data_IF_316864229044
#
_entry.id   IF_316864229044
#
_cell.length_a   1.000
_cell.length_b   1.000
_cell.length_c   1.000
_cell.angle_alpha   90.00
_cell.angle_beta   90.00
_cell.angle_gamma   90.00
#
_symmetry.space_group_name_H-M   'P 1'
#
loop_
_entity.id
_entity.type
_entity.pdbx_description
1 polymer ?
#
# COMPACT_ATOMS: atom_id res chain seq x y z
N UNK A 1 5.95 -8.73 -5.09
CA UNK A 1 6.59 -8.91 -5.93
C UNK A 1 5.51 -7.70 -7.05
N UNK A 2 6.10 -7.03 -7.78
CA UNK A 2 5.74 -6.35 -8.86
C UNK A 2 5.94 -6.59 -10.11
N UNK A 3 4.34 -6.48 -11.11
CA UNK A 3 4.29 -7.62 -12.49
C UNK A 3 4.77 -6.66 -13.43
N UNK A 4 4.61 -7.07 -14.66
CA UNK A 4 4.92 -6.31 -15.78
C UNK A 4 3.82 -5.39 -16.54
N UNK A 5 3.10 -5.32 -15.56
CA UNK A 5 1.40 -4.40 -16.17
C UNK A 5 2.01 -2.52 -14.87
N UNK A 6 1.32 -1.61 -15.75
CA UNK A 6 2.19 -0.54 -15.82
C UNK A 6 1.40 1.07 -15.59
N UNK A 7 1.34 1.85 -15.19
CA UNK A 7 1.02 3.20 -15.32
C UNK A 7 1.76 4.10 -15.48
N UNK A 8 1.89 4.99 -16.72
CA UNK A 8 2.88 5.75 -17.45
C UNK A 8 1.79 7.25 -17.36
N UNK A 9 2.78 8.25 -17.23
CA UNK A 9 1.99 9.94 -17.64
C UNK A 9 2.97 10.34 -18.33
N UNK A 10 3.01 11.20 -19.39
CA UNK A 10 3.55 12.49 -19.65
C UNK A 10 3.03 13.65 -19.13
N UNK A 11 4.43 14.15 -18.92
CA UNK A 11 3.79 15.15 -17.44
C UNK A 11 4.73 16.90 -17.93
N UNK A 12 4.39 17.58 -17.61
CA UNK A 12 4.75 19.40 -17.52
C UNK A 12 4.69 19.96 -16.50
N UNK A 13 5.47 20.78 -16.00
CA UNK A 13 5.14 21.70 -14.97
C UNK A 13 4.14 22.87 -15.45
N UNK A 14 3.67 23.05 -13.76
CA UNK A 14 2.60 24.22 -14.60
C UNK A 14 2.94 25.53 -12.97
N UNK A 15 2.98 26.69 -12.98
CA UNK A 15 3.19 27.80 -12.29
C UNK A 15 1.59 28.30 -11.45
N UNK A 16 0.98 27.83 -11.64
CA UNK A 16 -0.65 28.52 -11.32
C UNK A 16 -0.78 27.20 -10.05
N UNK A 17 0.20 26.58 -9.16
CA UNK A 17 -0.42 25.52 -8.31
C UNK A 17 -1.40 24.63 -8.76
N UNK A 18 -1.83 23.92 -9.73
CA UNK A 18 -2.72 23.23 -10.13
C UNK A 18 -1.82 21.97 -10.91
N UNK A 19 -2.60 20.83 -10.34
CA UNK A 19 -2.52 19.33 -10.75
C UNK A 19 -3.70 19.22 -11.98
N UNK A 20 -3.65 18.98 -13.41
CA UNK A 20 -4.74 18.96 -14.16
C UNK A 20 -4.20 17.08 -14.64
N UNK A 21 -5.34 16.28 -14.04
CA UNK A 21 -4.68 14.81 -14.84
C UNK A 21 -5.76 13.82 -15.91
N UNK A 22 -5.64 13.96 -16.81
CA UNK A 22 -6.07 13.15 -18.07
C UNK A 22 -5.93 11.66 -17.70
N UNK A 23 -7.12 11.40 -18.03
CA UNK A 23 -7.10 9.78 -17.55
C UNK A 23 -8.40 8.91 -19.14
N UNK A 24 -8.44 7.78 -19.19
CA UNK A 24 -9.03 7.33 -20.07
C UNK A 24 -10.36 7.46 -19.40
N UNK A 25 -10.43 7.62 -18.16
CA UNK A 25 -12.23 8.28 -17.76
C UNK A 25 -12.66 9.48 -17.90
N UNK A 26 -11.57 10.19 -17.62
CA UNK A 26 -11.64 11.49 -18.12
C UNK A 26 -10.88 12.45 -17.60
N UNK A 27 -11.10 13.87 -17.32
CA UNK A 27 -9.75 14.95 -16.51
C UNK A 27 -10.68 15.43 -15.32
N UNK A 28 -9.66 15.73 -14.69
CA UNK A 28 -9.68 16.25 -12.81
C UNK A 28 -8.82 17.23 -13.31
N UNK A 29 -9.30 18.41 -12.18
CA UNK A 29 -7.92 19.24 -11.48
C UNK A 29 -8.13 19.44 -10.00
N UNK A 30 -7.21 19.54 -9.40
CA UNK A 30 -7.04 19.38 -7.74
C UNK A 30 -5.92 20.51 -7.71
N UNK A 31 -6.49 21.63 -6.76
CA UNK A 31 -5.52 22.82 -6.55
C UNK A 31 -5.03 22.79 -5.28
N UNK A 32 -3.71 23.25 -4.99
CA UNK A 32 -2.52 23.05 -4.33
C UNK A 32 -2.92 23.74 -3.28
N UNK A 33 -3.32 24.73 -3.48
CA UNK A 33 -3.84 26.28 -2.51
C UNK A 33 -4.26 25.66 -0.85
N UNK A 34 -4.60 24.65 -0.82
CA UNK A 34 -5.21 23.49 0.57
C UNK A 34 -4.80 22.44 0.28
N UNK A 35 -4.00 21.74 1.03
CA UNK A 35 -3.82 20.28 0.82
C UNK A 35 -4.73 19.65 2.52
N UNK A 36 -5.37 20.13 2.95
CA UNK A 36 -6.31 19.07 4.23
C UNK A 36 -6.97 18.56 3.58
N UNK A 37 -7.58 17.67 3.68
CA UNK A 37 -8.38 16.33 3.26
C UNK A 37 -9.93 17.33 3.06
N UNK A 38 -10.37 17.09 1.61
CA UNK A 38 -11.49 17.40 1.16
C UNK A 38 -12.75 16.54 1.42
N UNK A 39 -13.66 16.52 2.28
CA UNK A 39 -14.67 15.01 2.12
C UNK A 39 -15.47 14.92 0.74
N UNK A 40 -15.90 15.79 0.00
CA UNK A 40 -16.34 15.28 -1.00
C UNK A 40 -15.41 14.89 -1.96
N UNK A 41 -13.96 14.81 -1.82
CA UNK A 41 -13.17 13.88 -2.44
C UNK A 41 -12.48 12.88 -2.03
N UNK A 42 -13.55 12.03 -1.29
CA UNK A 42 -13.39 10.93 -0.39
C UNK A 42 -13.61 10.22 -1.78
N UNK A 43 -12.60 9.01 -1.27
CA UNK A 43 -12.85 8.13 -2.39
C UNK A 43 -12.69 8.18 -4.15
N UNK A 44 -11.87 9.21 -4.07
CA UNK A 44 -11.66 9.94 -5.37
C UNK A 44 -10.19 9.69 -5.68
N UNK A 45 -9.48 9.88 -7.28
CA UNK A 45 -8.07 9.96 -7.41
C UNK A 45 -8.18 11.64 -6.83
N UNK A 46 -8.95 12.14 -6.88
CA UNK A 46 -8.00 14.08 -6.32
C UNK A 46 -7.54 13.92 -4.97
N UNK A 47 -8.52 12.86 -3.85
CA UNK A 47 -7.83 12.76 -2.62
C UNK A 47 -6.36 12.04 -2.60
N UNK A 48 -6.37 11.22 -3.46
CA UNK A 48 -5.24 10.68 -3.34
C UNK A 48 -3.80 11.44 -3.97
N UNK A 49 -4.31 12.30 -4.85
CA UNK A 49 -3.36 13.42 -5.55
C UNK A 49 -2.82 14.36 -4.11
N UNK A 50 -3.99 15.11 -3.58
CA UNK A 50 -4.04 16.21 -2.73
C UNK A 50 -2.97 15.60 -1.36
N UNK A 51 -3.22 14.35 -0.57
CA UNK A 51 -2.69 12.99 0.23
C UNK A 51 -1.39 13.67 -0.46
N UNK A 52 -0.82 12.90 -1.38
CA UNK A 52 0.40 12.50 -1.08
C UNK A 52 1.45 14.07 -1.51
N UNK A 53 0.36 14.81 -2.02
CA UNK A 53 1.30 16.58 -1.98
C UNK A 53 1.08 16.56 -0.38
N UNK A 54 0.09 16.69 0.23
CA UNK A 54 0.83 17.26 2.03
C UNK A 54 1.58 16.67 2.30
N UNK A 55 1.63 14.60 2.20
CA UNK A 55 2.35 14.38 2.86
C UNK A 55 4.28 14.66 2.07
N UNK A 56 4.10 15.26 0.98
CA UNK A 56 5.34 15.73 0.41
C UNK A 56 5.63 16.93 0.71
N UNK A 57 4.59 17.95 1.27
CA UNK A 57 5.40 19.42 1.76
C UNK A 57 5.09 19.39 3.48
N UNK A 58 4.56 18.37 4.21
CA UNK A 58 4.97 17.91 5.52
C UNK A 58 6.10 17.98 5.84
N UNK A 59 6.98 16.89 4.99
CA UNK A 59 8.63 16.22 5.13
C UNK A 59 9.31 17.09 4.12
N UNK A 60 9.35 18.57 4.20
CA UNK A 60 9.89 19.56 3.26
C UNK A 60 10.67 19.17 2.16
N UNK A 61 9.33 18.36 0.89
CA UNK A 61 9.95 17.73 -0.54
C UNK A 61 9.24 19.41 -1.09
N UNK A 62 9.32 19.23 -2.55
CA UNK A 62 8.75 20.11 -2.92
C UNK A 62 7.71 20.04 -3.66
N UNK A 63 6.73 20.23 -3.91
CA UNK A 63 5.09 20.23 -4.50
C UNK A 63 5.36 21.60 -5.81
N UNK A 64 4.68 21.10 -6.60
CA UNK A 64 4.17 22.18 -7.72
C UNK A 64 3.13 21.55 -8.85
N UNK A 65 2.61 23.01 -9.30
CA UNK A 65 0.90 22.29 -10.12
C UNK A 65 1.81 21.23 -11.84
N UNK A 66 0.65 20.60 -12.30
CA UNK A 66 1.54 19.72 -13.12
C UNK A 66 0.38 19.81 -14.12
N UNK A 67 0.53 19.34 -15.46
CA UNK A 67 -0.60 18.67 -16.50
C UNK A 67 0.06 16.93 -16.25
N UNK A 68 -0.26 16.12 -16.39
CA UNK A 68 -0.14 14.68 -16.84
C UNK A 68 -1.70 13.95 -17.61
N UNK A 69 -1.04 13.81 -18.88
CA UNK A 69 -1.63 12.55 -19.35
C UNK A 69 -1.20 10.77 -18.72
N UNK A 70 -2.03 10.32 -18.67
CA UNK A 70 -2.01 9.14 -17.95
C UNK A 70 -2.83 7.76 -18.69
N UNK A 71 -1.83 6.75 -18.58
CA UNK A 71 -2.40 5.11 -19.29
C UNK A 71 -2.00 4.86 -18.32
N UNK A 72 -2.67 3.35 -18.36
CA UNK A 72 -2.99 2.27 -17.21
C UNK A 72 -3.15 1.38 -18.00
N UNK A 73 -2.48 0.04 -18.28
CA UNK A 73 -2.97 -1.21 -18.42
C UNK A 73 -3.04 -2.28 -17.15
N UNK A 74 -2.89 -1.59 -16.47
CA UNK A 74 -3.60 -2.56 -15.17
C UNK A 74 -5.40 -2.56 -14.55
N UNK A 75 -5.57 -3.65 -14.63
CA UNK A 75 -7.75 -3.50 -14.36
C UNK A 75 -7.76 -3.05 -13.23
N UNK A 76 -8.80 -1.95 -13.30
CA UNK A 76 -9.19 -1.74 -12.23
C UNK A 76 -10.24 -2.60 -11.30
N UNK A 77 -9.89 -2.96 -10.23
CA UNK A 77 -10.53 -3.78 -9.40
C UNK A 77 -10.51 -5.06 -9.63
N UNK A 78 -8.83 -5.64 -9.83
CA UNK A 78 -8.76 -6.78 -10.47
C UNK A 78 -8.09 -7.59 -9.06
N UNK A 79 -7.38 -6.47 -7.79
CA UNK A 79 -6.88 -6.62 -7.20
C UNK A 79 -5.23 -6.85 -6.99
N UNK A 80 -4.76 -6.50 -8.33
CA UNK A 80 -3.58 -6.07 -8.44
C UNK A 80 -2.88 -4.63 -8.41
N UNK A 81 -3.33 -3.85 -7.41
CA UNK A 81 -3.39 -2.63 -6.47
C UNK A 81 -3.21 -1.36 -7.55
N UNK A 82 -4.59 -1.02 -8.24
CA UNK A 82 -4.01 -0.22 -9.56
C UNK A 82 -4.28 1.28 -8.17
N UNK A 83 -4.63 1.34 -7.52
CA UNK A 83 -4.61 2.82 -6.50
C UNK A 83 -3.28 3.09 -5.84
N UNK A 84 -2.36 1.95 -5.30
CA UNK A 84 -1.00 1.94 -5.27
C UNK A 84 -0.26 2.12 -6.33
N UNK A 85 -0.62 1.74 -7.79
CA UNK A 85 0.38 2.16 -8.89
C UNK A 85 -0.13 3.60 -8.71
N UNK A 86 -1.40 4.43 -8.79
CA UNK A 86 -1.62 5.55 -9.44
C UNK A 86 -0.86 6.35 -8.20
N UNK A 87 -1.32 6.46 -6.75
CA UNK A 87 -0.29 7.23 -5.71
C UNK A 87 0.97 7.06 -5.84
N UNK A 88 1.72 5.79 -6.49
CA UNK A 88 3.30 6.16 -6.24
C UNK A 88 3.38 6.81 -8.00
N UNK A 89 2.62 6.90 -8.86
CA UNK A 89 3.06 7.92 -9.65
C UNK A 89 3.08 9.51 -9.94
N UNK A 90 1.78 9.70 -9.02
CA UNK A 90 1.98 10.89 -8.44
C UNK A 90 3.35 11.49 -7.54
N UNK A 91 3.95 10.50 -6.38
CA UNK A 91 4.71 10.78 -6.23
C UNK A 91 6.07 10.77 -6.71
N UNK A 92 6.17 10.22 -7.91
CA UNK A 92 7.28 9.92 -8.55
C UNK A 92 7.04 11.73 -10.14
N UNK A 93 5.78 12.11 -9.88
CA UNK A 93 5.87 13.36 -10.93
C UNK A 93 6.51 14.18 -10.10
N UNK A 94 6.00 14.26 -8.66
CA UNK A 94 6.61 15.33 -8.01
C UNK A 94 8.12 14.83 -7.73
N UNK A 95 8.41 14.19 -6.97
CA UNK A 95 9.94 13.76 -7.46
C UNK A 95 10.89 14.12 -8.57
N UNK A 96 10.19 13.75 -9.89
CA UNK A 96 10.39 14.17 -11.00
C UNK A 96 10.87 15.61 -11.10
N UNK A 97 9.59 16.33 -10.99
CA UNK A 97 9.52 17.63 -11.75
C UNK A 97 10.12 18.56 -10.40
N UNK A 98 10.02 18.34 -9.29
CA UNK A 98 10.57 19.47 -8.59
C UNK A 98 11.38 19.21 -7.52
N UNK A 99 11.91 17.97 -7.45
CA UNK A 99 12.56 17.36 -6.47
C UNK A 99 13.84 16.71 -7.26
N UNK A 100 13.99 16.52 -8.18
CA UNK A 100 15.38 16.11 -8.93
C UNK A 100 15.79 14.86 -9.26
N UNK A 101 14.19 14.10 -8.81
CA UNK A 101 14.33 12.67 -8.76
C UNK A 101 15.14 11.64 -7.42
N UNK A 102 15.65 12.95 -6.60
CA UNK A 102 16.20 12.01 -5.76
C UNK A 102 15.60 11.82 -4.09
N UNK A 103 14.12 11.97 -4.32
CA UNK A 103 12.90 11.40 -3.04
C UNK A 103 13.48 9.26 -3.22
N UNK A 104 13.67 9.04 -2.38
CA UNK A 104 13.89 7.58 -2.22
C UNK A 104 12.28 6.71 -1.97
N UNK A 105 12.83 5.65 -3.04
CA UNK A 105 11.14 5.03 -3.28
C UNK A 105 10.30 4.81 -2.09
N UNK A 106 10.92 4.17 -0.99
CA UNK A 106 10.31 4.12 0.13
C UNK A 106 9.29 5.11 0.88
N UNK A 107 9.81 6.76 0.77
CA UNK A 107 9.27 7.78 0.68
C UNK A 107 8.11 8.17 0.04
N UNK A 108 8.17 8.15 -1.15
CA UNK A 108 7.08 7.87 -1.76
C UNK A 108 5.73 6.76 -1.78
N UNK A 109 6.40 5.78 -1.08
CA UNK A 109 5.07 4.50 -0.59
C UNK A 109 4.71 5.18 0.15
N UNK A 110 5.57 5.26 1.39
CA UNK A 110 4.97 6.21 2.64
C UNK A 110 3.60 7.21 2.56
N UNK A 111 4.31 8.22 1.90
CA UNK A 111 3.19 9.08 0.76
C UNK A 111 1.92 8.76 0.21
N UNK A 112 1.91 7.54 -0.44
CA UNK A 112 1.08 6.78 -1.40
C UNK A 112 -0.36 6.54 0.13
N UNK A 113 0.63 5.64 0.78
CA UNK A 113 0.06 5.35 1.61
C UNK A 113 -0.74 6.25 2.90
N UNK A 114 -0.13 7.35 3.38
CA UNK A 114 -0.65 8.31 3.85
C UNK A 114 -1.83 9.03 2.92
N UNK A 115 -1.76 9.14 1.70
CA UNK A 115 -3.10 9.40 1.13
C UNK A 115 -3.49 8.49 0.56
N UNK A 116 -3.84 7.58 0.54
CA UNK A 116 -4.95 6.39 1.03
C UNK A 116 -5.72 6.47 2.09
N UNK A 117 -4.77 6.69 3.54
CA UNK A 117 -5.67 6.53 5.21
C UNK A 117 -6.64 7.97 5.17
N UNK A 118 -5.34 8.64 4.97
CA UNK A 118 -5.80 10.21 5.27
C UNK A 118 -6.57 10.57 4.70
N UNK A 119 -6.29 11.24 3.15
CA UNK A 119 -7.72 11.33 2.02
C UNK A 119 -8.69 10.75 1.47
N UNK A 120 -8.28 9.44 1.07
CA UNK A 120 -9.05 8.73 0.64
C UNK A 120 -10.41 7.74 0.87
N UNK A 121 -9.84 7.78 2.83
CA UNK A 121 -10.62 7.05 2.99
C UNK A 121 -10.64 5.58 3.70
N UNK A 122 -9.51 5.02 2.81
CA UNK A 122 -10.04 3.54 2.95
C UNK A 122 -8.33 3.11 3.77
N UNK A 123 -8.64 2.75 5.01
CA UNK A 123 -7.42 1.62 5.73
C UNK A 123 -6.61 1.01 4.69
N UNK A 124 -5.03 1.04 4.76
CA UNK A 124 -4.48 -0.08 4.26
C UNK A 124 -3.01 -0.17 4.78
N UNK A 125 -2.21 -1.48 4.33
CA UNK A 125 -1.09 -1.61 4.44
C UNK A 125 -0.26 -0.71 3.75
N UNK A 126 0.93 -1.12 4.04
CA UNK A 126 2.49 -0.45 2.66
C UNK A 126 2.86 -1.36 1.90
N UNK A 127 2.30 -2.67 1.59
CA UNK A 127 2.75 -3.32 1.21
C UNK A 127 2.19 -3.54 -0.52
N UNK A 128 1.21 -2.51 -1.01
CA UNK A 128 0.90 -2.49 -2.59
C UNK A 128 1.60 -1.24 -2.90
N UNK A 129 1.92 -0.48 -1.82
CA UNK A 129 2.97 1.09 -2.17
C UNK A 129 4.05 0.22 -2.21
N UNK A 130 4.92 -0.03 -1.08
CA UNK A 130 6.13 -0.76 -1.28
C UNK A 130 6.50 -1.64 -3.03
N UNK A 131 5.57 -2.07 -2.87
CA UNK A 131 5.95 -3.04 -4.01
C UNK A 131 5.71 -2.30 -5.15
N UNK A 132 5.02 -1.51 -5.79
CA UNK A 132 4.95 -0.15 -6.62
C UNK A 132 5.80 0.78 -6.87
N UNK A 133 6.28 1.07 -5.52
CA UNK A 133 7.77 2.09 -5.32
C UNK A 133 8.94 1.36 -5.92
N UNK A 134 9.07 0.34 -5.07
CA UNK A 134 10.66 -0.44 -5.46
C UNK A 134 10.72 -1.53 -6.46
N UNK A 135 9.77 -1.83 -6.98
CA UNK A 135 9.64 -2.85 -8.19
C UNK A 135 10.09 -4.07 -7.68
N UNK A 136 10.21 -5.00 -8.87
CA UNK A 136 11.17 -6.38 -8.38
C UNK A 136 10.50 -7.34 -7.71
N UNK A 137 11.10 -8.41 -7.09
CA UNK A 137 10.41 -8.93 -5.71
C UNK A 137 11.55 -8.60 -4.67
N UNK A 138 10.69 -8.24 -3.85
CA UNK A 138 10.86 -7.56 -2.64
C UNK A 138 10.34 -8.37 -1.28
N UNK A 139 11.29 -8.59 -0.27
CA UNK A 139 11.21 -9.34 0.99
C UNK A 139 10.79 -7.89 2.13
N UNK A 140 9.89 -7.63 2.60
CA UNK A 140 9.42 -6.50 2.98
C UNK A 140 9.35 -7.26 5.03
N UNK A 141 10.04 -6.69 5.80
CA UNK A 141 9.58 -6.91 7.20
C UNK A 141 9.06 -5.66 7.95
N UNK A 142 7.67 -6.02 8.59
CA UNK A 142 7.29 -4.70 9.13
C UNK A 142 6.77 -5.08 10.77
N UNK A 143 7.95 -5.76 11.40
CA UNK A 143 8.41 -5.99 12.59
C UNK A 143 7.95 -4.41 13.03
N UNK A 144 8.72 -3.14 12.49
CA UNK A 144 8.73 -2.14 12.56
C UNK A 144 7.83 -1.15 11.64
N UNK A 145 5.94 -1.36 11.79
CA UNK A 145 5.85 -0.68 10.36
C UNK A 145 6.39 0.91 10.26
N UNK A 146 6.37 1.47 11.53
CA UNK A 146 6.98 3.09 11.05
C UNK A 146 8.47 2.89 10.21
N UNK A 147 9.09 1.82 10.19
CA UNK A 147 10.92 1.90 9.49
C UNK A 147 10.30 0.39 9.00
N UNK A 148 9.77 0.04 8.18
CA UNK A 148 9.91 -1.56 7.56
C UNK A 148 11.25 -1.84 7.02
N UNK A 149 12.01 -3.15 7.29
CA UNK A 149 13.29 -3.56 7.16
C UNK A 149 12.50 -4.18 5.41
N UNK A 150 13.73 -3.74 4.28
CA UNK A 150 12.94 -4.43 3.09
C UNK A 150 14.47 -4.57 2.35
N UNK A 151 14.17 -5.76 2.04
CA UNK A 151 15.22 -6.37 0.94
C UNK A 151 14.90 -6.52 -0.24
N UNK A 152 15.65 -6.40 -1.31
CA UNK A 152 15.20 -6.68 -2.72
C UNK A 152 15.81 -8.28 -3.03
N UNK A 153 15.07 -9.16 -3.39
CA UNK A 153 15.41 -10.74 -3.49
C UNK A 153 15.55 -10.82 -5.02
N UNK A 154 16.54 -11.45 -5.51
CA UNK A 154 16.75 -11.73 -6.97
C UNK A 154 15.88 -13.02 -7.19
N UNK A 155 15.20 -12.79 -8.38
CA UNK A 155 14.49 -14.00 -8.70
C UNK A 155 14.47 -14.68 -9.93
N UNK A 156 15.38 -15.69 -9.97
CA UNK A 156 16.43 -16.53 -10.85
C UNK A 156 15.41 -16.84 -12.04
N UNK A 157 14.67 -17.37 -11.78
CA UNK A 157 13.15 -18.51 -12.52
C UNK A 157 12.56 -17.84 -13.35
N UNK A 158 13.03 -16.46 -13.60
CA UNK A 158 11.77 -16.30 -14.93
C UNK A 158 11.87 -16.83 -16.05
N UNK A 159 13.20 -17.95 -16.22
CA UNK A 159 13.00 -18.44 -17.98
C UNK A 159 12.38 -20.26 -17.38
N UNK A 160 12.21 -20.40 -16.09
CA UNK A 160 11.41 -21.71 -16.15
C UNK A 160 10.35 -21.51 -15.28
N UNK A 161 9.63 -20.26 -14.73
CA UNK A 161 8.14 -20.10 -13.96
C UNK A 161 7.43 -19.15 -14.83
N UNK A 162 6.46 -19.26 -14.74
CA UNK A 162 5.32 -18.59 -15.41
C UNK A 162 4.36 -18.05 -14.20
N UNK A 163 4.30 -16.80 -14.12
CA UNK A 163 3.10 -16.22 -12.39
C UNK A 163 2.28 -15.90 -13.52
N UNK A 164 0.72 -16.57 -13.11
CA UNK A 164 -0.23 -16.49 -13.90
C UNK A 164 -1.02 -15.71 -12.51
N UNK A 165 -1.83 -14.94 -13.12
CA UNK A 165 -3.09 -14.04 -12.28
C UNK A 165 -4.59 -14.70 -12.93
N UNK A 166 -5.28 -14.98 -12.08
CA UNK A 166 -7.06 -15.05 -13.04
C UNK A 166 -7.32 -14.67 -12.54
N UNK A 167 -8.55 -13.57 -13.07
CA UNK A 167 -9.46 -12.81 -12.76
C UNK A 167 -10.72 -13.50 -12.67
N UNK A 168 -11.36 -13.61 -11.39
CA UNK A 168 -12.22 -14.60 -10.69
C UNK A 168 -13.47 -13.45 -11.35
N UNK A 169 -13.49 -12.40 -11.54
CA UNK A 169 -14.72 -11.92 -11.99
C UNK A 169 -15.46 -11.12 -10.84
N UNK A 170 -14.77 -11.23 -9.73
CA UNK A 170 -15.47 -10.75 -8.28
C UNK A 170 -14.64 -9.66 -7.58
N UNK A 171 -15.44 -8.63 -6.96
CA UNK A 171 -14.74 -7.17 -6.92
C UNK A 171 -14.38 -7.38 -5.11
N UNK A 172 -13.42 -6.68 -4.79
CA UNK A 172 -13.47 -6.61 -3.38
C UNK A 172 -13.97 -5.35 -2.70
N UNK A 173 -14.50 -4.48 -3.60
CA UNK A 173 -15.23 -3.29 -2.80
C UNK A 173 -16.60 -3.78 -1.64
N UNK A 174 -17.14 -4.77 -1.60
CA UNK A 174 -18.11 -5.48 -0.28
C UNK A 174 -17.22 -5.98 0.56
N UNK A 175 -16.08 -5.90 0.56
CA UNK A 175 -15.41 -6.49 1.54
C UNK A 175 -14.48 -5.85 2.94
N UNK A 176 -14.89 -4.86 2.89
CA UNK A 176 -14.07 -3.46 3.22
C UNK A 176 -14.12 -3.95 5.22
N UNK A 177 -15.66 -4.70 5.52
CA UNK A 177 -15.99 -5.19 6.82
C UNK A 177 -15.25 -6.20 7.51
N UNK A 178 -14.65 -6.81 6.64
CA UNK A 178 -14.36 -8.26 6.46
C UNK A 178 -12.51 -8.20 6.71
N UNK A 179 -11.70 -7.29 6.14
CA UNK A 179 -10.69 -6.59 6.31
C UNK A 179 -10.27 -5.89 7.86
N UNK A 180 -11.24 -5.13 7.57
CA UNK A 180 -11.14 -4.45 9.42
C UNK A 180 -11.09 -5.19 10.33
N UNK A 181 -12.12 -6.70 10.28
CA UNK A 181 -12.39 -7.54 11.36
C UNK A 181 -11.66 -8.28 11.52
N UNK A 182 -10.58 -8.08 10.86
CA UNK A 182 -9.19 -9.18 10.27
C UNK A 182 -7.86 -8.52 11.47
N UNK A 183 -8.05 -7.53 11.47
CA UNK A 183 -6.97 -6.56 12.19
C UNK A 183 -7.87 -6.48 13.66
N UNK A 184 -9.33 -6.27 13.72
CA UNK A 184 -9.51 -6.44 15.43
C UNK A 184 -9.20 -7.70 16.21
N UNK A 185 -9.49 -8.83 14.92
CA UNK A 185 -9.11 -10.46 15.83
C UNK A 185 -8.06 -10.23 16.15
N UNK A 186 -6.81 -9.69 14.99
CA UNK A 186 -5.20 -9.88 15.65
C UNK A 186 -5.19 -9.36 16.54
N UNK A 187 -5.41 -7.87 17.01
CA UNK A 187 -5.74 -7.30 18.22
C UNK A 187 -6.01 -7.84 19.37
N UNK A 188 -7.21 -8.18 19.06
CA UNK A 188 -7.74 -8.92 20.24
C UNK A 188 -7.15 -10.55 20.82
N UNK A 189 -6.35 -11.01 19.58
CA UNK A 189 -5.15 -11.90 20.79
C UNK A 189 -3.86 -11.18 21.32
N UNK A 190 -3.65 -10.11 20.40
CA UNK A 190 -2.35 -9.67 20.63
C UNK A 190 -2.25 -9.03 22.36
N UNK A 191 -3.75 -8.58 22.92
CA UNK A 191 -3.89 -7.84 23.89
C UNK A 191 -3.81 -8.82 25.03
N UNK A 192 -4.29 -10.20 24.56
CA UNK A 192 -4.38 -11.72 25.44
C UNK A 192 -2.61 -12.07 26.09
N UNK A 193 -2.39 -11.91 24.99
CA UNK A 193 -0.49 -12.16 24.99
C UNK A 193 0.11 -10.81 25.62
N UNK A 194 -0.39 -9.72 25.65
CA UNK A 194 -0.01 -8.86 26.47
C UNK A 194 1.28 -8.18 25.56
N UNK A 195 0.86 -8.39 23.90
CA UNK A 195 1.71 -7.76 23.39
C UNK A 195 1.02 -6.44 22.48
N UNK A 196 2.02 -5.28 22.33
CA UNK A 196 1.01 -4.01 21.15
C UNK A 196 0.55 -4.67 20.23
N UNK A 197 1.19 -5.51 19.41
CA UNK A 197 0.96 -5.98 18.54
C UNK A 197 1.17 -7.87 18.27
N UNK A 198 0.20 -8.22 17.38
CA UNK A 198 0.52 -10.28 16.88
C UNK A 198 1.78 -10.28 16.41
N UNK A 199 2.88 -9.33 15.82
CA UNK A 199 3.76 -9.38 15.61
C UNK A 199 4.87 -9.27 16.13
N UNK A 200 4.38 -8.88 17.14
CA UNK A 200 5.63 -8.73 18.70
C UNK A 200 5.53 -9.82 20.08
N UNK A 201 4.24 -10.52 19.18
CA UNK A 201 4.07 -11.87 20.44
C UNK A 201 4.73 -12.70 19.91
N UNK A 202 5.03 -13.77 20.76
CA UNK A 202 5.52 -15.14 21.24
C UNK A 202 4.84 -16.52 20.61
N UNK A 203 5.04 -17.00 19.34
CA UNK A 203 4.34 -17.93 19.30
C UNK A 203 4.15 -19.14 19.98
N UNK A 204 5.29 -19.57 20.53
CA UNK A 204 5.39 -20.47 21.81
C UNK A 204 4.64 -20.20 22.44
N UNK A 205 3.92 -18.92 22.83
CA UNK A 205 3.67 -18.41 23.80
C UNK A 205 1.86 -18.44 23.70
N UNK A 206 1.72 -17.95 22.39
CA UNK A 206 0.24 -18.33 21.60
C UNK A 206 -0.73 -19.96 21.66
N UNK A 207 0.85 -20.72 21.29
CA UNK A 207 0.25 -22.58 21.10
C UNK A 207 0.40 -22.63 23.19
N UNK A 208 0.74 -22.13 23.75
CA UNK A 208 0.61 -22.63 25.17
C UNK A 208 -0.86 -22.25 25.31
N UNK A 209 -1.31 -20.94 25.43
CA UNK A 209 -2.43 -20.43 25.80
C UNK A 209 -3.96 -20.84 24.41
N UNK A 210 -3.29 -21.32 23.38
CA UNK A 210 -4.49 -21.29 22.70
C UNK A 210 -5.56 -21.69 23.42
N UNK A 211 -5.78 -22.94 23.99
CA UNK A 211 -7.10 -23.01 25.07
C UNK A 211 -7.83 -21.69 25.69
N UNK A 212 -7.25 -20.72 26.02
CA UNK A 212 -7.87 -19.73 26.49
C UNK A 212 -7.92 -18.83 25.69
N UNK A 213 -7.22 -18.39 24.75
CA UNK A 213 -7.49 -17.20 23.49
C UNK A 213 -8.48 -17.97 22.86
N UNK A 214 -9.05 -19.16 22.49
CA UNK A 214 -10.33 -19.64 21.73
C UNK A 214 -11.56 -19.58 22.84
N UNK A 215 -11.35 -20.06 23.88
CA UNK A 215 -12.40 -19.18 24.77
C UNK A 215 -12.64 -18.07 25.63
N UNK A 216 -11.63 -17.22 25.30
CA UNK A 216 -11.59 -15.86 25.25
C UNK A 216 -12.25 -14.86 23.64
N UNK A 217 -11.95 -15.09 23.01
CA UNK A 217 -11.72 -14.58 21.61
C UNK A 217 -12.42 -15.02 20.47
N UNK A 218 -12.96 -16.62 20.69
CA UNK A 218 -13.76 -17.76 19.77
C UNK A 218 -12.51 -17.91 19.01
N UNK A 219 -13.27 -19.23 18.08
CA UNK A 219 -12.20 -20.24 17.29
C UNK A 219 -12.10 -19.50 15.99
N UNK A 220 -12.51 -18.52 15.62
CA UNK A 220 -12.06 -17.96 14.27
C UNK A 220 -11.22 -16.81 14.30
N UNK A 221 -11.29 -16.39 15.75
CA UNK A 221 -9.88 -15.69 16.35
C UNK A 221 -9.07 -16.32 16.25
N UNK A 222 -9.07 -17.14 16.86
CA UNK A 222 -7.47 -17.98 17.45
C UNK A 222 -6.93 -18.73 15.65
N UNK A 223 -7.55 -18.97 15.09
CA UNK A 223 -7.45 -19.08 13.81
C UNK A 223 -6.37 -18.47 12.71
N UNK A 224 -7.13 -17.43 12.75
CA UNK A 224 -7.09 -15.81 12.09
C UNK A 224 -4.94 -15.52 12.78
N UNK A 225 -4.91 -15.74 14.01
CA UNK A 225 -3.37 -15.70 15.02
C UNK A 225 -3.32 -16.71 14.40
N UNK A 226 -3.07 -18.06 14.55
CA UNK A 226 -2.59 -19.01 13.92
C UNK A 226 -1.67 -18.81 12.17
N UNK A 227 -3.12 -18.37 11.46
CA UNK A 227 -2.63 -18.63 10.10
C UNK A 227 -1.69 -16.81 10.15
N UNK A 228 -1.76 -16.08 11.15
CA UNK A 228 -0.53 -15.03 10.71
C UNK A 228 1.02 -15.62 10.74
N UNK A 229 1.08 -16.15 12.50
CA UNK A 229 2.50 -17.24 12.19
C UNK A 229 2.29 -18.04 11.47
N UNK A 230 1.78 -18.61 11.04
CA UNK A 230 2.25 -19.43 9.75
C UNK A 230 2.54 -18.92 8.36
N UNK A 231 1.85 -17.99 7.93
CA UNK A 231 2.40 -17.33 6.87
C UNK A 231 3.56 -16.65 7.10
N UNK A 232 4.05 -15.90 7.95
CA UNK A 232 4.84 -15.07 8.66
C UNK A 232 6.33 -15.95 8.45
N UNK A 233 6.05 -17.46 9.23
CA UNK A 233 7.00 -18.26 8.78
C UNK A 233 7.63 -18.90 7.25
N UNK A 234 6.22 -19.02 6.36
CA UNK A 234 6.40 -19.40 4.89
C UNK A 234 6.89 -18.28 4.13
N UNK A 235 6.56 -16.74 4.23
CA UNK A 235 7.44 -15.82 3.94
C UNK A 235 8.98 -16.19 4.08
N UNK A 236 9.38 -16.23 5.37
CA UNK A 236 10.83 -16.40 5.71
C UNK A 236 11.29 -17.48 5.28
N UNK A 237 10.75 -18.81 4.84
CA UNK A 237 10.91 -19.97 4.02
C UNK A 237 11.17 -19.31 2.77
N UNK A 238 10.33 -19.13 1.98
CA UNK A 238 10.30 -18.44 0.70
C UNK A 238 11.71 -17.54 0.32
N UNK A 239 11.73 -16.68 1.34
CA UNK A 239 12.86 -15.76 0.94
C UNK A 239 13.95 -16.46 1.09
N UNK A 240 14.49 -17.73 2.06
CA UNK A 240 16.09 -18.67 1.83
C UNK A 240 15.96 -19.48 1.20
N UNK A 241 14.66 -19.70 0.12
CA UNK A 241 14.41 -20.54 -0.79
C UNK A 241 15.30 -20.01 -2.32
N UNK A 242 14.92 -18.58 -2.59
CA UNK A 242 15.43 -18.02 -3.61
C UNK A 242 16.61 -17.42 -3.79
#
# INVERSE_FOLDING_TARGET
AAIRRSITAAVSARTDGKCVLYTDTGAFEVSLSSLAPVECERGTSAALVRGVAEYFAAHSLKIGGFNAAIESDIPIGSGVSSSAAFEVLIGRIFNALYNGGFVEPMTIALAAQFAENAHFGKPCGLMDQAACALGGVQFIDFFDNAAPNVSALEWPFTNEFAIYIINTGSSHADMADAYTQITADMKSVSDILGADRLGHADEAEFMRRLGEIRRAAGDRTAMRALHFFGENARVGDMAAAI
#
